data_IF_743612921021
#
_entry.id   IF_743612921021
#
_cell.length_a   1.000
_cell.length_b   1.000
_cell.length_c   1.000
_cell.angle_alpha   90.00
_cell.angle_beta   90.00
_cell.angle_gamma   90.00
#
_symmetry.space_group_name_H-M   'P 1'
#
loop_
_entity.id
_entity.type
_entity.pdbx_description
1 polymer ?
#
# COMPACT_ATOMS: atom_id res chain seq x y z
N UNK A 1 4.56 -2.59 14.75
CA UNK A 1 3.96 -2.10 13.54
C UNK A 1 4.10 -0.66 13.25
N UNK A 2 4.89 -0.83 12.12
CA UNK A 2 5.30 0.31 10.61
C UNK A 2 4.30 0.04 9.56
N UNK A 3 3.95 1.59 8.99
CA UNK A 3 3.05 1.78 8.25
C UNK A 3 4.03 3.05 7.01
N UNK A 4 3.64 2.36 6.21
CA UNK A 4 4.20 3.19 4.90
C UNK A 4 3.39 3.02 3.90
N UNK A 5 3.40 4.04 3.35
CA UNK A 5 2.24 4.86 2.08
C UNK A 5 3.24 4.40 1.02
N UNK A 6 2.62 3.84 -0.35
CA UNK A 6 3.10 3.13 -2.02
C UNK A 6 2.51 3.83 -3.00
N UNK A 7 2.87 4.68 -3.74
CA UNK A 7 2.11 5.53 -4.93
C UNK A 7 3.14 4.42 -6.19
N UNK A 8 2.16 3.97 -7.10
CA UNK A 8 2.52 3.91 -8.01
C UNK A 8 1.70 3.98 -9.49
N UNK A 9 2.18 3.45 -10.77
CA UNK A 9 1.05 3.72 -11.93
C UNK A 9 -0.04 2.25 -11.40
N UNK A 10 0.41 1.09 -11.46
CA UNK A 10 -0.35 0.12 -11.25
C UNK A 10 -0.20 -0.64 -9.77
N UNK A 11 -1.51 -1.16 -9.39
CA UNK A 11 -1.51 -1.86 -8.36
C UNK A 11 -0.30 -2.65 -8.04
N UNK A 12 0.14 -3.48 -9.14
CA UNK A 12 0.71 -4.52 -9.06
C UNK A 12 2.34 -3.66 -8.99
N UNK A 13 2.42 -2.59 -9.51
CA UNK A 13 3.77 -2.48 -8.89
C UNK A 13 4.11 -1.28 -7.67
N UNK A 14 2.93 -0.94 -7.74
CA UNK A 14 2.30 -0.79 -5.64
C UNK A 14 2.91 -1.43 -5.09
N UNK A 15 2.23 -2.78 -5.03
CA UNK A 15 2.48 -4.14 -4.32
C UNK A 15 4.03 -4.46 -4.43
N UNK A 16 4.59 -4.34 -5.77
CA UNK A 16 6.12 -4.86 -5.88
C UNK A 16 6.75 -3.77 -4.88
N UNK A 17 6.47 -2.51 -5.07
CA UNK A 17 7.19 -1.74 -4.01
C UNK A 17 6.70 -2.14 -2.50
N UNK A 18 5.90 -2.16 -2.21
CA UNK A 18 5.97 -3.17 -0.59
C UNK A 18 6.68 -4.36 -0.20
N UNK A 19 6.57 -5.05 -1.19
CA UNK A 19 7.33 -6.33 -1.01
C UNK A 19 8.41 -5.90 -1.14
N UNK A 20 9.58 -5.49 -1.77
CA UNK A 20 10.78 -5.14 -1.82
C UNK A 20 11.19 -4.08 -0.42
N UNK A 21 10.58 -3.36 -0.32
CA UNK A 21 10.74 -2.12 0.82
C UNK A 21 9.98 -2.65 2.33
N UNK A 22 9.04 -3.05 2.32
CA UNK A 22 8.39 -3.80 3.80
C UNK A 22 8.96 -5.50 3.65
N UNK A 23 9.14 -6.03 2.88
CA UNK A 23 9.45 -7.53 2.91
C UNK A 23 8.03 -8.41 2.90
N UNK A 24 7.76 -9.65 2.75
CA UNK A 24 6.76 -10.48 2.88
C UNK A 24 5.35 -10.40 3.83
N UNK A 25 6.12 -10.23 5.26
CA UNK A 25 5.26 -9.99 6.25
C UNK A 25 4.54 -9.07 6.34
N UNK A 26 4.28 -8.05 4.85
CA UNK A 26 3.38 -6.70 4.96
C UNK A 26 2.11 -7.13 4.66
N UNK A 27 1.26 -6.04 5.89
CA UNK A 27 -0.64 -6.41 5.60
C UNK A 27 -0.78 -5.12 4.88
N UNK A 28 -1.73 -5.36 3.72
CA UNK A 28 -1.94 -4.41 2.79
C UNK A 28 -3.15 -3.45 3.65
N UNK A 29 -3.12 -2.39 4.30
CA UNK A 29 -4.30 -2.06 5.05
C UNK A 29 -5.40 -1.61 4.17
N UNK A 30 -4.75 -0.41 3.04
CA UNK A 30 -5.94 0.32 2.19
C UNK A 30 -5.15 0.54 0.96
N UNK A 31 -5.82 0.68 -0.41
CA UNK A 31 -5.99 0.67 -1.39
C UNK A 31 -7.03 1.77 -1.68
N UNK A 32 -6.24 2.48 -3.09
CA UNK A 32 -7.23 3.58 -3.47
C UNK A 32 -6.58 4.02 -5.22
N UNK A 33 -7.31 4.32 -5.77
CA UNK A 33 -6.65 4.94 -7.10
C UNK A 33 -6.71 5.97 -7.20
N UNK A 34 -6.46 7.04 -7.70
CA UNK A 34 -6.58 8.58 -7.91
C UNK A 34 -6.11 9.20 -9.13
N UNK A 35 -6.61 9.84 -9.47
CA UNK A 35 -5.93 10.72 -10.33
C UNK A 35 -4.90 11.82 -10.25
N UNK A 36 -3.70 11.54 -10.46
CA UNK A 36 -2.89 13.13 -10.09
C UNK A 36 -2.40 13.96 -11.25
N UNK A 37 -2.27 14.88 -11.47
CA UNK A 37 -1.88 15.98 -12.21
C UNK A 37 -3.36 16.55 -12.92
N UNK A 38 -2.68 17.53 -14.30
CA UNK A 38 -3.72 17.75 -15.10
C UNK A 38 -4.14 19.31 -14.60
N UNK A 39 -3.69 20.46 -15.13
CA UNK A 39 -4.58 21.57 -15.40
C UNK A 39 -5.27 21.73 -16.41
N UNK A 40 -6.76 21.77 -16.62
CA UNK A 40 -8.05 21.82 -17.25
C UNK A 40 -8.45 20.17 -17.62
N UNK A 41 -7.69 19.16 -17.05
CA UNK A 41 -8.37 17.76 -17.10
C UNK A 41 -7.58 17.53 -18.37
N UNK A 42 -7.01 17.53 -18.94
CA UNK A 42 -6.40 17.16 -20.31
C UNK A 42 -5.37 16.09 -20.02
N UNK A 43 -4.16 15.76 -18.62
CA UNK A 43 -3.16 15.08 -18.94
C UNK A 43 -3.04 14.61 -17.05
N UNK A 44 -4.39 14.15 -16.60
CA UNK A 44 -4.57 13.22 -15.57
C UNK A 44 -4.03 11.82 -15.02
N UNK A 45 -3.03 11.45 -14.95
CA UNK A 45 -2.67 10.30 -14.64
C UNK A 45 -3.48 9.14 -14.13
N UNK A 46 -3.55 8.12 -14.32
CA UNK A 46 -4.25 7.25 -13.34
C UNK A 46 -2.95 6.89 -12.09
N UNK A 47 -3.07 6.88 -10.97
CA UNK A 47 -2.25 6.15 -9.81
C UNK A 47 -2.88 5.16 -8.65
N UNK A 48 -2.23 4.46 -8.43
CA UNK A 48 -2.49 3.74 -7.34
C UNK A 48 -1.82 3.89 -5.67
N UNK A 49 -2.38 4.21 -5.19
CA UNK A 49 -2.27 4.02 -3.65
C UNK A 49 -2.50 3.01 -2.77
N UNK A 50 -1.25 2.58 -2.22
CA UNK A 50 -1.38 1.32 -1.40
C UNK A 50 -0.81 1.31 -0.16
N UNK A 51 -1.62 1.39 1.13
CA UNK A 51 -1.25 1.48 2.78
C UNK A 51 -0.83 0.61 3.07
N UNK A 52 0.40 -0.55 3.62
CA UNK A 52 0.71 -1.44 3.74
C UNK A 52 1.55 -1.22 5.12
N UNK A 53 1.29 -1.78 6.11
CA UNK A 53 1.90 -1.94 7.58
C UNK A 53 2.70 -3.29 7.48
N UNK A 54 3.94 -3.41 8.38
CA UNK A 54 4.30 -4.17 8.89
C UNK A 54 4.27 -4.54 10.40
N UNK A 55 3.71 -5.49 11.23
CA UNK A 55 3.58 -5.79 12.58
C UNK A 55 4.84 -6.45 12.61
N UNK A 56 5.55 -6.23 13.57
CA UNK A 56 6.97 -7.23 14.31
C UNK A 56 6.21 -7.73 15.38
N UNK A 57 4.85 -7.98 16.24
CA UNK A 57 4.23 -8.04 17.37
C UNK A 57 3.68 -9.69 16.61
N UNK A 58 4.36 -10.77 17.42
CA UNK A 58 3.72 -12.21 17.11
C UNK A 58 1.94 -11.68 17.30
N UNK A 59 1.42 -12.15 15.99
CA UNK A 59 0.23 -12.26 16.35
C UNK A 59 0.03 -13.30 18.33
N UNK A 60 -0.39 -12.29 18.85
CA UNK A 60 -0.85 -13.22 19.77
C UNK A 60 -2.47 -13.59 19.64
N UNK A 61 -2.25 -14.47 19.19
CA UNK A 61 -3.50 -15.21 18.66
C UNK A 61 -4.03 -15.65 20.21
N UNK A 62 -5.33 -14.69 20.59
CA UNK A 62 -5.85 -14.85 21.97
C UNK A 62 -6.86 -15.71 21.55
N UNK A 63 -6.49 -17.43 21.39
CA UNK A 63 -7.13 -18.20 21.28
C UNK A 63 -8.34 -18.31 22.20
N UNK A 64 -9.77 -18.31 22.57
CA UNK A 64 -10.64 -18.21 23.52
C UNK A 64 -10.79 -19.82 24.28
N UNK A 65 -10.90 -19.23 25.41
CA UNK A 65 -11.02 -20.29 26.76
C UNK A 65 -12.25 -21.55 26.65
#
# INVERSE_FOLDING_TARGET
MQVKRFVANTLQEAILKVKKEMGKNAVILHTRKFKEGGFFGFFSKEMVEVTAAIDNSPLTVIEPP
#
